data_IF_667454217012
#
_entry.id   IF_667454217012
#
_cell.length_a   1.000
_cell.length_b   1.000
_cell.length_c   1.000
_cell.angle_alpha   90.00
_cell.angle_beta   90.00
_cell.angle_gamma   90.00
#
_symmetry.space_group_name_H-M   'P 1'
#
loop_
_entity.id
_entity.type
_entity.pdbx_description
1 polymer ?
#
# COMPACT_ATOMS: atom_id res chain seq x y z
N UNK A 1 -5.06 -6.62 5.16
CA UNK A 1 -6.74 -6.55 5.47
C UNK A 1 -6.18 -5.23 6.75
N UNK A 2 -4.78 -5.54 7.71
CA UNK A 2 -4.48 -4.51 8.60
C UNK A 2 -4.29 -2.86 8.15
N UNK A 3 -3.65 -2.79 6.77
CA UNK A 3 -3.01 -1.37 7.12
C UNK A 3 -4.19 -0.35 5.90
N UNK A 4 -5.17 -1.84 5.47
CA UNK A 4 -6.46 -0.70 4.86
C UNK A 4 -7.52 -0.69 5.97
N UNK A 5 -7.52 -1.52 6.85
CA UNK A 5 -7.93 -1.16 8.23
C UNK A 5 -7.40 0.48 9.08
N UNK A 6 -6.84 0.86 8.86
CA UNK A 6 -5.89 1.83 9.71
C UNK A 6 -5.85 3.02 8.67
N UNK A 7 -6.70 2.56 7.30
CA UNK A 7 -6.56 3.99 5.93
C UNK A 7 -5.37 4.24 5.64
N UNK A 8 -4.61 2.85 5.47
CA UNK A 8 -3.37 3.06 4.79
C UNK A 8 -3.39 2.27 3.18
N UNK A 9 -2.62 2.96 2.51
CA UNK A 9 -2.66 2.30 1.06
C UNK A 9 -1.27 1.84 1.16
N UNK A 10 -0.41 0.61 0.88
CA UNK A 10 1.07 0.54 0.54
C UNK A 10 1.61 1.44 -1.32
N UNK A 11 0.52 1.15 -1.85
CA UNK A 11 1.07 1.21 -3.45
C UNK A 11 2.49 0.93 -4.00
N UNK A 12 3.16 0.03 -3.14
CA UNK A 12 4.28 -0.89 -3.84
C UNK A 12 4.59 -1.98 -3.35
N UNK A 13 3.42 -3.11 -3.06
CA UNK A 13 3.75 -4.16 -3.14
C UNK A 13 4.18 -5.03 -4.04
N UNK A 14 5.61 -5.55 -3.46
CA UNK A 14 6.51 -6.71 -3.81
C UNK A 14 7.53 -7.69 -3.13
N UNK A 15 8.32 -8.90 -3.97
CA UNK A 15 8.83 -9.42 -3.16
C UNK A 15 9.94 -9.11 -2.35
N UNK A 16 10.70 -7.74 -2.67
CA UNK A 16 11.46 -7.27 -2.43
C UNK A 16 11.33 -6.14 -1.49
N UNK A 17 9.97 -6.01 -0.47
CA UNK A 17 9.15 -5.07 0.11
C UNK A 17 8.41 -6.09 1.19
N UNK A 18 9.14 -7.73 1.31
CA UNK A 18 8.57 -8.53 2.02
C UNK A 18 9.46 -9.32 3.08
N UNK A 19 9.87 -8.61 4.02
CA UNK A 19 11.05 -8.92 4.84
C UNK A 19 10.70 -9.78 5.94
N UNK A 20 11.63 -11.44 5.93
CA UNK A 20 11.36 -12.19 6.78
C UNK A 20 12.32 -11.64 8.00
N UNK A 21 11.88 -11.68 9.61
CA UNK A 21 12.50 -11.22 10.24
C UNK A 21 11.97 -12.26 11.50
N UNK A 22 12.42 -12.94 12.10
CA UNK A 22 12.77 -14.04 13.04
C UNK A 22 11.05 -14.89 12.91
N UNK A 23 10.98 -15.29 11.50
CA UNK A 23 9.96 -16.34 11.20
C UNK A 23 8.72 -15.32 11.05
N UNK A 24 8.60 -14.47 10.58
CA UNK A 24 7.34 -13.27 11.01
C UNK A 24 7.88 -12.53 9.89
N UNK A 25 6.78 -12.62 8.43
CA UNK A 25 6.66 -12.06 7.89
C UNK A 25 6.47 -10.32 8.11
N UNK A 26 7.20 -9.56 7.40
CA UNK A 26 6.70 -7.93 7.76
C UNK A 26 6.57 -7.25 6.33
N UNK A 27 5.77 -6.07 6.13
CA UNK A 27 6.05 -5.49 5.29
C UNK A 27 7.00 -4.17 5.32
N UNK A 28 7.71 -4.04 4.30
CA UNK A 28 8.76 -2.94 4.45
C UNK A 28 8.64 -2.17 3.36
N UNK A 29 9.35 -0.73 3.31
CA UNK A 29 9.53 0.37 2.16
C UNK A 29 7.76 1.04 1.78
N UNK A 30 7.62 1.80 3.10
CA UNK A 30 6.31 3.07 2.87
C UNK A 30 6.57 3.97 2.21
N UNK A 31 7.81 3.82 1.00
CA UNK A 31 7.65 5.21 0.32
C UNK A 31 6.75 5.97 -0.51
N UNK A 32 6.10 5.10 -0.84
CA UNK A 32 4.99 5.02 -1.83
C UNK A 32 3.62 5.05 -0.95
N UNK A 33 3.67 4.60 0.29
CA UNK A 33 2.56 4.65 0.93
C UNK A 33 1.62 6.31 1.39
N UNK A 34 0.30 5.98 1.34
CA UNK A 34 -1.00 7.11 1.72
C UNK A 34 -1.56 6.32 2.33
N UNK A 35 -1.69 8.03 3.60
CA UNK A 35 -2.21 7.96 4.72
C UNK A 35 -3.61 8.54 4.03
N UNK A 36 -4.39 7.76 4.23
CA UNK A 36 -6.72 8.05 3.22
C UNK A 36 -7.36 8.52 4.83
N UNK A 37 -6.77 8.08 6.51
CA UNK A 37 -8.04 7.87 7.22
C UNK A 37 -8.55 6.82 7.25
N UNK A 38 -9.47 6.40 8.76
CA UNK A 38 -10.30 5.42 8.24
C UNK A 38 -11.67 6.41 7.26
N UNK A 39 -12.06 7.33 8.21
CA UNK A 39 -13.43 8.31 7.25
C UNK A 39 -13.43 8.54 5.62
N UNK A 40 -12.18 8.48 5.16
CA UNK A 40 -12.25 8.54 3.61
C UNK A 40 -11.67 7.27 2.95
N UNK A 41 -11.78 6.26 3.47
CA UNK A 41 -10.56 5.41 2.99
C UNK A 41 -12.03 4.99 1.62
N UNK A 42 -13.04 4.87 1.92
CA UNK A 42 -13.99 4.08 0.70
C UNK A 42 -14.04 5.51 -0.32
N UNK A 43 -14.09 6.69 0.16
CA UNK A 43 -14.22 7.84 -0.93
C UNK A 43 -12.95 7.80 -1.84
N UNK A 44 -11.64 7.60 -1.74
CA UNK A 44 -10.46 7.52 -1.77
C UNK A 44 -10.11 6.26 -2.48
N UNK A 45 -11.03 5.35 -2.41
CA UNK A 45 -10.79 4.26 -3.46
C UNK A 45 -11.81 4.06 -4.42
N UNK A 46 -13.19 5.04 -4.07
CA UNK A 46 -13.84 5.18 -5.14
C UNK A 46 -13.71 6.41 -7.34
N UNK A 47 -12.55 7.06 -6.03
CA UNK A 47 -11.53 7.94 -6.94
C UNK A 47 -10.59 7.64 -7.50
N UNK A 48 -10.19 7.18 -8.78
CA UNK A 48 -8.98 6.86 -9.10
C UNK A 48 -7.75 7.31 -9.51
N UNK A 49 -6.77 7.59 -8.29
CA UNK A 49 -5.82 8.78 -8.53
C UNK A 49 -5.33 8.13 -9.91
N UNK A 50 -4.99 9.44 -10.18
CA UNK A 50 -4.09 9.37 -11.59
C UNK A 50 -2.74 9.77 -11.42
N UNK A 51 -1.93 9.93 -10.32
CA UNK A 51 -0.50 9.60 -9.82
C UNK A 51 -0.33 8.37 -10.40
N UNK A 52 0.92 8.34 -11.00
CA UNK A 52 1.61 7.21 -11.15
C UNK A 52 2.63 7.03 -10.04
N UNK A 53 2.48 6.23 -9.16
CA UNK A 53 3.24 5.44 -7.90
C UNK A 53 3.56 4.15 -8.01
N UNK A 54 4.51 3.41 -7.39
CA UNK A 54 4.93 1.75 -7.41
C UNK A 54 5.54 1.76 -8.70
N UNK A 55 6.00 0.28 -8.92
CA UNK A 55 7.27 -0.45 -9.70
C UNK A 55 6.30 -0.80 -10.68
N UNK A 56 6.55 0.02 -11.95
CA UNK A 56 5.96 -0.83 -12.99
C UNK A 56 5.20 -2.27 -13.43
N UNK A 57 6.46 -2.98 -12.91
CA UNK A 57 6.04 -4.21 -13.26
C UNK A 57 5.05 -5.11 -12.42
N UNK A 58 4.28 -4.77 -11.26
CA UNK A 58 4.08 -4.93 -9.92
C UNK A 58 2.78 -3.80 -9.57
N UNK A 59 2.42 -2.93 -11.14
CA UNK A 59 1.17 -1.58 -10.74
C UNK A 59 0.07 -2.55 -11.20
N UNK A 60 -1.40 -2.37 -10.17
CA UNK A 60 -2.34 -2.91 -10.73
C UNK A 60 -3.08 -2.20 -12.05
N UNK A 61 -3.83 -2.60 -13.09
CA UNK A 61 -4.53 -1.74 -13.72
C UNK A 61 -5.61 -0.89 -13.17
#
# INVERSE_FOLDING_TARGET
MHLHENGVIHRDLKPENIVLVNNTVKLADFGWSIYTGKKYFHILFRHKRTTFCGTLDYVSP
#
